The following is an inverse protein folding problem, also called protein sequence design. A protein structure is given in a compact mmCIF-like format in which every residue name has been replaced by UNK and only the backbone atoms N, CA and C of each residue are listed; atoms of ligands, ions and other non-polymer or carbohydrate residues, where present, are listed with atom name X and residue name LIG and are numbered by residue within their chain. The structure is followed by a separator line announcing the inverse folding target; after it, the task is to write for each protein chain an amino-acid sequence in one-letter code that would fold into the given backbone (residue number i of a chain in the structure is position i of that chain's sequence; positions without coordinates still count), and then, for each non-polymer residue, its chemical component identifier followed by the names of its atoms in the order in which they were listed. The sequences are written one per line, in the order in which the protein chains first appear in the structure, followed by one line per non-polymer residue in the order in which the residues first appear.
data_IF_500591991296
#
_entry.id   IF_500591991296
#
_cell.length_a   1.000
_cell.length_b   1.000
_cell.length_c   1.000
_cell.angle_alpha   90.00
_cell.angle_beta   90.00
_cell.angle_gamma   90.00
#
_symmetry.space_group_name_H-M   'P 1'
#
loop_
_entity.id
_entity.type
_entity.pdbx_description
1 polymer ?
#
# COMPACT_ATOMS: atom_id res chain seq x y z
N UNK A 1 16.37 8.38 -6.34
CA UNK A 1 17.29 8.44 -5.52
C UNK A 1 16.33 10.32 -5.23
N UNK A 2 16.04 10.98 -4.12
CA UNK A 2 14.99 12.10 -4.01
C UNK A 2 16.27 13.08 -3.97
N UNK A 3 16.43 13.74 -4.19
CA UNK A 3 17.29 15.48 -3.80
C UNK A 3 16.43 16.55 -3.69
N UNK A 4 16.31 17.20 -2.79
CA UNK A 4 15.75 18.42 -2.34
C UNK A 4 16.79 20.02 -2.08
N UNK A 5 16.21 21.10 -2.74
CA UNK A 5 16.85 22.54 -2.16
C UNK A 5 15.46 23.09 -1.87
N UNK A 6 15.71 23.40 -0.53
CA UNK A 6 14.68 24.49 -0.05
C UNK A 6 15.22 26.06 -0.07
N UNK A 7 14.61 27.02 -0.22
CA UNK A 7 14.97 28.14 -0.46
C UNK A 7 14.45 28.86 0.65
N UNK A 8 15.42 29.99 1.84
CA UNK A 8 14.11 30.79 2.80
C UNK A 8 14.01 29.68 4.05
N UNK A 9 13.09 30.31 4.69
CA UNK A 9 12.68 29.63 6.34
C UNK A 9 11.18 28.77 5.55
N UNK A 10 11.55 27.59 4.92
CA UNK A 10 10.30 26.88 4.46
C UNK A 10 10.79 25.48 5.07
N UNK A 11 9.14 24.79 6.44
CA UNK A 11 9.62 23.70 6.36
C UNK A 11 8.90 22.41 5.17
N UNK A 12 9.94 21.35 5.76
CA UNK A 12 9.45 20.40 4.78
C UNK A 12 9.30 18.91 5.10
N UNK A 13 8.16 18.11 5.01
CA UNK A 13 7.91 17.15 5.68
C UNK A 13 8.88 16.02 4.88
N UNK A 14 9.64 15.61 5.73
CA UNK A 14 10.32 13.96 4.95
C UNK A 14 10.62 12.80 5.95
N UNK A 15 10.46 11.94 5.27
CA UNK A 15 9.83 10.34 5.56
C UNK A 15 10.40 9.15 4.50
N UNK A 16 11.01 8.23 5.11
CA UNK A 16 11.19 6.96 4.36
C UNK A 16 9.39 6.78 4.01
N UNK A 17 9.17 6.34 2.12
CA UNK A 17 8.38 5.96 1.86
C UNK A 17 8.69 4.39 1.47
N UNK A 18 7.88 3.53 1.47
CA UNK A 18 7.85 2.31 0.83
C UNK A 18 8.37 1.25 1.77
N UNK A 19 8.98 0.35 1.21
CA UNK A 19 9.15 -1.07 2.12
C UNK A 19 10.22 -0.20 2.95
N UNK A 20 10.59 -0.31 4.38
CA UNK A 20 11.56 0.33 5.23
C UNK A 20 13.12 -0.94 5.12
N UNK A 21 12.48 -1.83 4.29
CA UNK A 21 14.11 -2.57 3.70
C UNK A 21 14.74 -1.66 2.65
N UNK A 22 14.64 -0.68 2.42
CA UNK A 22 14.97 0.39 1.97
C UNK A 22 14.58 0.41 0.00
N UNK A 23 13.49 -0.25 -0.29
CA UNK A 23 12.65 -0.09 -1.31
C UNK A 23 11.86 0.95 -1.86
N UNK A 24 11.12 1.18 -2.96
CA UNK A 24 10.00 1.76 -3.11
C UNK A 24 9.01 0.77 -3.68
N UNK A 25 9.30 -0.27 -4.03
CA UNK A 25 8.40 -1.78 -4.32
C UNK A 25 7.31 -1.89 -3.45
N UNK A 26 6.54 -2.62 -3.73
CA UNK A 26 5.49 -3.27 -3.07
C UNK A 26 6.00 -4.02 -1.92
N UNK A 27 4.91 -4.29 -0.60
CA UNK A 27 5.45 -5.72 0.18
C UNK A 27 5.77 -7.26 -0.43
N UNK A 28 7.13 -7.80 -0.27
CA UNK A 28 6.97 -8.88 -0.83
C UNK A 28 5.81 -9.70 -0.73
N UNK A 29 6.10 -10.39 -2.19
CA UNK A 29 4.70 -11.19 -2.69
C UNK A 29 3.54 -10.38 -3.34
N UNK A 30 3.22 -9.29 -3.52
CA UNK A 30 2.78 -8.44 -3.67
C UNK A 30 3.07 -7.49 -5.49
N UNK A 31 3.62 -8.13 -6.29
CA UNK A 31 3.76 -7.47 -7.35
C UNK A 31 2.95 -7.95 -8.38
N UNK A 32 2.11 -7.35 -8.64
CA UNK A 32 1.04 -7.60 -10.11
C UNK A 32 1.76 -7.26 -11.29
N UNK A 33 2.61 -6.81 -10.96
CA UNK A 33 3.01 -6.38 -13.20
C UNK A 33 3.14 -7.36 -13.92
N UNK A 34 3.06 -7.56 -15.09
CA UNK A 34 3.22 -8.24 -16.45
C UNK A 34 3.64 -9.84 -16.07
N UNK A 35 4.70 -8.95 -15.46
CA UNK A 35 6.05 -9.77 -15.67
C UNK A 35 6.43 -10.96 -14.44
N UNK A 36 5.51 -10.42 -13.08
CA UNK A 36 5.65 -10.97 -11.51
C UNK A 36 5.06 -12.43 -11.79
N UNK A 37 6.26 -13.04 -10.90
CA UNK A 37 5.49 -14.48 -10.60
C UNK A 37 4.83 -14.70 -9.16
N UNK A 38 4.06 -13.35 -8.57
CA UNK A 38 3.58 -13.09 -7.54
C UNK A 38 1.95 -13.72 -7.92
N UNK A 39 2.11 -14.19 -6.00
CA UNK A 39 0.21 -14.71 -6.40
C UNK A 39 -0.80 -13.97 -6.41
N UNK A 40 -1.70 -13.73 -7.20
CA UNK A 40 -2.72 -12.76 -7.31
C UNK A 40 -3.97 -13.55 -6.25
N UNK A 41 -4.44 -12.99 -5.81
CA UNK A 41 -5.72 -12.74 -5.02
C UNK A 41 -6.61 -13.30 -5.91
N UNK A 42 -6.85 -14.99 -5.34
CA UNK A 42 -7.68 -15.73 -5.81
C UNK A 42 -8.94 -16.03 -5.00
N UNK A 43 -10.69 -15.26 -5.27
CA UNK A 43 -11.79 -15.29 -4.27
C UNK A 43 -12.44 -16.08 -4.46
N UNK A 44 -12.57 -16.93 -6.05
CA UNK A 44 -13.27 -17.92 -5.97
C UNK A 44 -13.07 -19.40 -5.47
N UNK A 45 -13.96 -19.61 -4.65
CA UNK A 45 -13.90 -21.22 -3.61
C UNK A 45 -14.27 -22.21 -4.52
N UNK A 46 -14.58 -22.10 -5.78
CA UNK A 46 -14.87 -23.59 -6.90
C UNK A 46 -13.30 -23.69 -7.50
N UNK A 47 -12.23 -22.80 -7.12
CA UNK A 47 -10.92 -22.96 -7.71
C UNK A 47 -10.20 -23.32 -6.93
N UNK A 48 -9.42 -24.35 -7.23
CA UNK A 48 -8.02 -25.25 -6.13
C UNK A 48 -7.14 -24.10 -5.86
N UNK A 49 -7.01 -23.19 -6.06
CA UNK A 49 -5.67 -21.69 -5.38
C UNK A 49 -6.56 -20.69 -4.91
N UNK A 50 -7.93 -21.04 -4.10
CA UNK A 50 -8.65 -19.88 -3.25
C UNK A 50 -7.34 -20.13 -2.38
N UNK A 51 -7.42 -18.73 -1.99
CA UNK A 51 -6.03 -18.24 -1.16
C UNK A 51 -6.13 -16.62 -0.50
N UNK A 52 -7.48 -16.16 -0.37
CA UNK A 52 -8.35 -15.18 0.60
C UNK A 52 -7.24 -14.81 1.41
N UNK A 53 -7.52 -15.96 2.50
CA UNK A 53 -7.09 -15.77 3.71
C UNK A 53 -5.77 -15.61 4.06
N UNK A 54 -5.03 -16.53 3.32
CA UNK A 54 -3.50 -16.57 3.48
C UNK A 54 -2.74 -15.07 2.52
N UNK A 55 -3.40 -14.25 1.55
CA UNK A 55 -3.22 -13.08 1.20
C UNK A 55 -3.32 -12.06 2.24
N UNK A 56 -4.82 -12.08 2.85
CA UNK A 56 -4.67 -11.04 4.31
C UNK A 56 -3.96 -11.39 5.07
N UNK A 57 -3.61 -12.64 5.58
CA UNK A 57 -2.58 -12.95 6.63
C UNK A 57 -0.98 -12.30 6.32
N UNK A 58 -0.87 -12.43 5.56
CA UNK A 58 0.65 -12.13 4.98
C UNK A 58 0.97 -10.41 4.67
N UNK A 59 -0.37 -9.91 4.41
CA UNK A 59 -0.37 -8.25 4.41
C UNK A 59 -0.68 -7.51 5.36
N UNK A 60 -1.31 -7.91 6.28
CA UNK A 60 -1.39 -7.69 7.43
C UNK A 60 -0.27 -7.76 8.32
N UNK A 61 0.54 -8.87 8.43
CA UNK A 61 2.08 -8.81 8.78
C UNK A 61 2.76 -8.18 8.22
N UNK A 62 2.87 -8.23 7.14
CA UNK A 62 3.73 -6.89 6.30
C UNK A 62 3.47 -5.55 6.61
N UNK A 63 1.89 -4.75 7.04
CA UNK A 63 1.47 -3.28 7.38
C UNK A 63 2.10 -3.10 8.71
N UNK A 64 1.68 -4.38 9.68
CA UNK A 64 1.95 -4.24 11.40
C UNK A 64 3.63 -3.70 11.40
N UNK A 65 4.49 -5.00 10.83
CA UNK A 65 5.58 -5.03 10.42
C UNK A 65 6.14 -2.93 10.50
N UNK A 66 5.48 -2.84 9.11
CA UNK A 66 6.21 -1.15 8.77
C UNK A 66 5.34 -0.60 9.51
N UNK A 67 4.37 -0.40 10.12
CA UNK A 67 3.47 0.17 11.38
C UNK A 67 4.66 0.50 12.82
N UNK A 68 5.36 -0.73 12.90
CA UNK A 68 6.46 -0.88 14.16
C UNK A 68 7.42 -0.06 13.89
N UNK A 69 7.86 0.59 12.41
CA UNK A 69 9.27 1.41 12.09
C UNK A 69 8.53 2.54 11.88
N UNK A 70 6.77 3.01 11.83
CA UNK A 70 6.47 4.10 11.54
C UNK A 70 6.20 4.71 12.56
N UNK A 71 6.12 6.27 12.72
CA UNK A 71 5.20 7.32 13.79
C UNK A 71 3.80 7.13 13.68
N UNK A 72 2.93 7.05 14.32
CA UNK A 72 1.81 7.25 14.51
C UNK A 72 1.02 6.36 13.73
N UNK A 73 -0.69 6.17 13.29
CA UNK A 73 -1.49 5.19 13.00
C UNK A 73 -1.56 5.13 11.09
N UNK A 74 -0.26 5.98 10.51
CA UNK A 74 -1.15 6.03 9.44
C UNK A 74 0.60 5.82 8.91
N UNK A 75 0.64 4.66 7.68
CA UNK A 75 1.60 3.55 6.75
C UNK A 75 1.42 4.30 5.43
N UNK A 76 2.05 4.06 4.52
CA UNK A 76 2.36 4.35 3.24
C UNK A 76 3.34 3.06 2.79
N UNK A 77 2.29 2.00 2.23
CA UNK A 77 2.48 1.34 1.02
C UNK A 77 2.91 1.30 -0.77
N UNK A 78 3.78 1.37 -1.20
CA UNK A 78 3.84 1.95 -2.12
C UNK A 78 3.98 0.97 -3.17
N UNK A 79 2.85 0.55 -4.09
CA UNK A 79 2.28 -0.36 -4.45
C UNK A 79 2.99 -0.17 -6.01
N UNK A 80 4.17 -0.11 -6.45
CA UNK A 80 4.51 -0.57 -7.45
C UNK A 80 6.06 -0.39 -7.87
N UNK A 81 6.65 -0.46 -8.97
CA UNK A 81 8.32 -0.24 -8.96
C UNK A 81 8.45 0.44 -10.47
N UNK A 82 9.66 0.03 -10.91
CA UNK A 82 10.48 0.57 -12.34
C UNK A 82 9.61 -0.18 -13.41
N UNK A 83 8.82 0.79 -14.36
CA UNK A 83 8.61 0.37 -14.97
C UNK A 83 7.15 -0.39 -15.15
N UNK A 84 6.71 -0.62 -14.25
CA UNK A 84 5.91 -1.20 -13.73
C UNK A 84 3.82 -0.87 -14.33
N UNK A 85 2.76 -1.17 -13.85
CA UNK A 85 1.61 -1.42 -14.64
C UNK A 85 1.38 -0.96 -15.85
N UNK A 86 2.27 -1.78 -16.86
CA UNK A 86 2.13 -1.83 -18.08
C UNK A 86 0.82 -2.78 -18.46
N UNK A 87 0.34 -3.40 -18.07
CA UNK A 87 -1.01 -4.21 -17.62
C UNK A 87 -1.82 -3.19 -16.24
N UNK A 88 -1.93 -2.03 -16.13
CA UNK A 88 -2.73 -1.25 -14.94
C UNK A 88 -3.57 -2.39 -14.55
N UNK A 89 -4.54 -2.79 -15.07
CA UNK A 89 -5.88 -4.08 -14.56
C UNK A 89 -5.58 -5.18 -13.80
N UNK A 90 -3.98 -5.68 -13.71
CA UNK A 90 -3.64 -6.56 -12.82
C UNK A 90 -3.13 -5.81 -11.84
N UNK A 91 -3.10 -4.29 -11.28
CA UNK A 91 -2.88 -4.20 -10.28
C UNK A 91 -3.88 -3.61 -9.79
N UNK A 92 -5.01 -3.15 -10.49
CA UNK A 92 -5.92 -2.09 -10.20
C UNK A 92 -6.99 -3.68 -9.41
N UNK A 93 -7.46 -4.77 -10.10
CA UNK A 93 -7.86 -5.68 -9.85
C UNK A 93 -7.38 -6.44 -8.50
N UNK A 94 -6.64 -6.57 -8.41
CA UNK A 94 -6.18 -7.23 -7.15
C UNK A 94 -5.59 -6.37 -5.92
N UNK A 95 -5.72 -4.99 -6.10
CA UNK A 95 -5.44 -4.27 -4.70
C UNK A 95 -7.27 -3.86 -4.60
N UNK A 96 -8.07 -4.05 -5.26
CA UNK A 96 -9.56 -4.03 -4.86
C UNK A 96 -9.95 -4.76 -4.24
N UNK A 97 -9.85 -6.51 -4.43
CA UNK A 97 -9.70 -7.49 -4.05
C UNK A 97 -9.08 -7.25 -2.29
N UNK A 98 -7.60 -7.21 -2.61
CA UNK A 98 -6.85 -6.62 -0.98
C UNK A 98 -7.65 -5.74 -0.43
N UNK A 99 -8.20 -4.45 -0.24
CA UNK A 99 -8.79 -3.43 -0.16
C UNK A 99 -10.17 -3.97 0.69
N UNK A 100 -10.61 -4.89 -0.04
CA UNK A 100 -12.17 -5.48 -0.24
C UNK A 100 -12.14 -6.50 1.27
N UNK A 101 -11.10 -7.53 1.14
CA UNK A 101 -10.79 -8.68 2.26
C UNK A 101 -9.95 -7.93 3.24
N UNK A 102 -9.05 -6.91 3.30
CA UNK A 102 -8.56 -6.23 4.74
C UNK A 102 -9.25 -5.57 5.14
N UNK A 103 -10.28 -4.88 4.93
CA UNK A 103 -11.68 -4.02 5.31
C UNK A 103 -12.26 -4.77 6.15
N UNK A 104 -12.79 -6.19 5.16
CA UNK A 104 -14.07 -7.38 6.11
C UNK A 104 -13.13 -7.69 7.57
N UNK A 105 -12.21 -8.46 7.37
CA UNK A 105 -11.00 -8.72 8.15
C UNK A 105 -10.93 -8.14 9.67
N UNK A 106 -10.95 -6.60 9.38
CA UNK A 106 -11.11 -5.30 10.42
C UNK A 106 -9.68 -5.15 10.95
N UNK A 107 -8.60 -6.29 11.26
CA UNK A 107 -7.19 -5.89 11.52
C UNK A 107 -6.85 -4.64 11.17
N UNK A 108 -6.89 -4.28 10.21
CA UNK A 108 -6.50 -2.73 9.81
C UNK A 108 -7.48 -2.31 9.12
N UNK A 109 -7.26 -1.01 8.13
CA UNK A 109 -7.80 -0.32 6.92
C UNK A 109 -6.72 -0.04 6.29
N UNK A 110 -7.37 -0.78 4.78
CA UNK A 110 -6.97 -0.37 3.84
C UNK A 110 -7.67 0.21 2.94
N UNK A 111 -7.24 1.61 1.70
CA UNK A 111 -7.32 2.17 0.69
C UNK A 111 -6.64 2.79 0.01
N UNK A 112 -7.25 2.91 -1.06
CA UNK A 112 -6.26 3.85 -2.24
C UNK A 112 -6.25 5.37 -1.64
N UNK A 113 -5.02 5.83 -1.91
CA UNK A 113 -4.35 6.61 -1.13
C UNK A 113 -2.93 7.45 -2.20
N UNK A 114 -2.68 8.61 -2.07
CA UNK A 114 -1.39 9.11 -2.43
C UNK A 114 -0.53 10.31 -1.67
N UNK A 115 0.54 9.86 -1.60
CA UNK A 115 1.72 10.58 -1.13
C UNK A 115 1.18 12.15 -0.58
N UNK A 116 0.41 13.14 -1.28
CA UNK A 116 -0.31 14.25 -0.99
C UNK A 116 -1.38 13.79 0.63
N UNK A 117 -1.79 12.83 0.49
CA UNK A 117 -3.03 12.52 1.46
C UNK A 117 -3.06 12.25 2.59
N UNK A 118 -1.17 11.06 2.64
CA UNK A 118 -0.88 10.43 3.47
C UNK A 118 0.06 11.71 4.20
N UNK A 119 0.89 12.84 3.25
CA UNK A 119 1.56 13.96 4.44
C UNK A 119 0.70 14.64 5.12
N UNK A 120 -0.60 14.78 4.81
CA UNK A 120 -2.01 15.22 5.78
C UNK A 120 -2.48 14.77 6.41
N UNK A 121 -2.34 13.55 6.59
CA UNK A 121 -2.85 12.46 7.42
C UNK A 121 -2.44 12.68 8.55
N UNK A 122 -0.25 12.36 8.13
CA UNK A 122 0.68 12.93 9.23
C UNK A 122 0.54 13.98 10.13
N UNK A 123 0.20 14.91 9.21
CA UNK A 123 0.26 16.57 9.75
C UNK A 123 -0.61 16.61 10.60
N UNK A 124 -1.62 15.24 10.62
CA UNK A 124 -3.16 15.67 11.50
C UNK A 124 -3.53 16.38 10.81
N UNK A 125 -3.88 17.10 9.96
CA UNK A 125 -4.47 17.64 8.67
C UNK A 125 -6.09 16.88 8.95
N UNK A 126 -7.20 17.38 8.90
CA UNK A 126 -8.49 16.61 9.07
C UNK A 126 -8.56 16.92 7.08
N UNK A 127 -7.93 16.05 6.70
CA UNK A 127 -8.22 16.19 5.11
C UNK A 127 -10.27 15.16 5.24
N UNK A 128 -10.96 15.85 5.05
CA UNK A 128 -12.48 15.16 4.99
C UNK A 128 -11.80 14.13 3.84
N UNK A 129 -11.87 12.69 4.00
CA UNK A 129 -12.15 11.63 3.32
C UNK A 129 -13.36 11.80 3.08
N UNK A 130 -13.63 12.69 2.07
CA UNK A 130 -15.11 12.22 1.24
C UNK A 130 -14.58 11.23 0.27
N UNK A 131 -15.61 9.83 1.17
CA UNK A 131 -16.52 8.80 0.62
C UNK A 131 -16.33 7.66 0.54
N UNK A 132 -16.90 7.57 2.40
CA UNK A 132 -18.10 6.87 2.55
C UNK A 132 -19.60 6.63 2.01
N UNK A 133 -19.57 6.03 0.85
CA UNK A 133 -20.58 5.74 0.43
C UNK A 133 -20.96 4.39 -0.32
#
# INVERSE_FOLDING_TARGET
MLFFVVFGNLEVFTGLTGSYQGNYGPPSGFNWDIFSSDEPIQDNPALENYNVKSRIDDFVTQALWQAEHTRGENIMMTMGSDFQYQAANNWFSNLDKLIHYVNLDGRINAFYSTPETYVAAKAGSVIFLFWAV
#
